data_IF_263041387917
#
_entry.id   IF_263041387917
#
_cell.length_a   1.000
_cell.length_b   1.000
_cell.length_c   1.000
_cell.angle_alpha   90.00
_cell.angle_beta   90.00
_cell.angle_gamma   90.00
#
_symmetry.space_group_name_H-M   'P 1'
#
loop_
_entity.id
_entity.type
_entity.pdbx_description
1 polymer ?
#
# COMPACT_ATOMS: atom_id res chain seq x y z
N UNK A 1 -13.63 -24.10 2.41
CA UNK A 1 -12.42 -23.34 3.85
C UNK A 1 -12.49 -22.30 2.75
N UNK A 2 -12.71 -21.24 2.35
CA UNK A 2 -11.96 -20.22 0.84
C UNK A 2 -10.75 -19.59 1.90
N UNK A 3 -9.44 -19.90 1.65
CA UNK A 3 -8.46 -19.41 2.16
C UNK A 3 -8.24 -18.03 1.47
N UNK A 4 -7.44 -17.39 2.79
CA UNK A 4 -7.59 -15.75 2.70
C UNK A 4 -6.19 -15.99 1.62
N UNK A 5 -6.46 -14.84 0.93
CA UNK A 5 -5.14 -14.74 0.24
C UNK A 5 -4.01 -14.53 0.82
N UNK A 6 -4.10 -13.79 1.89
CA UNK A 6 -3.10 -13.45 3.13
C UNK A 6 -3.35 -14.11 4.53
N UNK A 7 -2.26 -14.87 4.68
CA UNK A 7 -2.16 -15.46 6.49
C UNK A 7 -1.98 -13.67 7.38
N UNK A 8 -2.88 -13.40 7.59
CA UNK A 8 -2.63 -11.89 8.76
C UNK A 8 -2.77 -12.53 10.11
N UNK A 9 -1.91 -11.39 10.83
CA UNK A 9 -1.71 -11.85 12.18
C UNK A 9 -3.05 -11.46 12.94
N UNK A 10 -3.41 -12.19 14.21
CA UNK A 10 -4.89 -12.26 14.50
C UNK A 10 -5.18 -10.71 15.04
N UNK A 11 -4.07 -9.82 15.59
CA UNK A 11 -4.55 -8.70 15.66
C UNK A 11 -4.61 -7.54 14.29
N UNK A 12 -3.81 -7.93 13.05
CA UNK A 12 -4.05 -6.98 12.19
C UNK A 12 -5.21 -7.51 11.45
N UNK A 13 -5.69 -9.01 11.72
CA UNK A 13 -6.79 -9.52 10.94
C UNK A 13 -8.37 -8.39 11.46
N UNK A 14 -8.01 -8.56 13.17
CA UNK A 14 -9.64 -8.09 13.50
C UNK A 14 -9.58 -6.75 13.25
N UNK A 15 -8.56 -6.17 13.40
CA UNK A 15 -8.29 -4.26 12.86
C UNK A 15 -9.20 -4.53 11.66
N UNK A 16 -8.33 -5.31 10.69
CA UNK A 16 -8.37 -5.06 9.40
C UNK A 16 -10.36 -5.13 8.94
N UNK A 17 -10.90 -6.17 9.89
CA UNK A 17 -12.00 -6.25 9.42
C UNK A 17 -13.04 -5.92 10.19
N UNK A 18 -12.63 -5.24 11.38
CA UNK A 18 -13.45 -3.95 11.70
C UNK A 18 -13.38 -2.64 10.87
N UNK A 19 -12.36 -2.65 9.92
CA UNK A 19 -12.28 -1.34 8.96
C UNK A 19 -12.92 -1.99 7.17
N UNK A 20 -13.92 -3.00 7.40
CA UNK A 20 -14.56 -3.58 6.38
C UNK A 20 -14.09 -4.78 5.50
N UNK A 21 -12.78 -5.24 5.97
CA UNK A 21 -12.07 -6.10 5.42
C UNK A 21 -12.65 -7.65 5.45
N UNK A 22 -12.32 -8.25 4.44
CA UNK A 22 -12.97 -9.75 4.93
C UNK A 22 -11.99 -11.09 4.19
N UNK A 23 -11.99 -12.07 4.97
CA UNK A 23 -11.72 -13.33 4.28
C UNK A 23 -12.48 -13.68 3.23
N UNK A 24 -10.74 -13.69 2.11
CA UNK A 24 -11.11 -13.86 0.33
C UNK A 24 -11.64 -12.79 -0.04
N UNK A 25 -12.10 -11.71 0.47
CA UNK A 25 -12.21 -10.48 -0.52
C UNK A 25 -11.38 -10.17 -1.75
N UNK A 26 -12.36 -10.17 -2.86
CA UNK A 26 -11.51 -9.63 -4.19
C UNK A 26 -12.64 -8.86 -4.83
N UNK A 27 -11.87 -7.51 -5.17
CA UNK A 27 -12.77 -6.89 -5.64
C UNK A 27 -12.50 -6.81 -7.35
N UNK A 28 -13.01 -6.19 -8.15
CA UNK A 28 -12.91 -6.17 -10.31
C UNK A 28 -11.18 -4.78 -10.13
N UNK A 29 -10.07 -5.43 -10.55
CA UNK A 29 -9.22 -4.57 -10.15
C UNK A 29 -8.83 -4.28 -12.03
N UNK A 30 -10.00 -3.95 -12.98
CA UNK A 30 -9.61 -3.84 -14.40
C UNK A 30 -9.38 -2.89 -14.27
N UNK A 31 -10.14 -2.00 -14.13
CA UNK A 31 -10.15 -0.24 -13.99
C UNK A 31 -8.51 0.07 -13.57
N UNK A 32 -8.45 0.07 -12.51
CA UNK A 32 -6.83 0.14 -11.70
C UNK A 32 -5.58 -0.54 -12.40
N UNK A 33 -5.63 -2.00 -13.12
CA UNK A 33 -4.50 -2.39 -14.02
C UNK A 33 -5.07 -1.00 -15.66
N UNK A 34 -5.75 -1.22 -16.10
CA UNK A 34 -5.97 0.04 -16.79
C UNK A 34 -5.32 1.47 -16.91
N UNK A 35 -5.66 2.22 -15.86
CA UNK A 35 -4.64 3.20 -15.37
C UNK A 35 -3.12 3.12 -15.01
N UNK A 36 -2.80 1.88 -14.86
CA UNK A 36 -1.25 1.62 -14.49
C UNK A 36 -0.73 1.75 -16.03
N UNK A 37 -1.32 0.71 -16.45
CA UNK A 37 -0.98 1.00 -18.27
C UNK A 37 -1.18 2.19 -18.76
N UNK A 38 -1.83 2.74 -18.53
CA UNK A 38 -1.99 4.22 -18.70
C UNK A 38 -0.54 4.77 -19.06
N UNK A 39 -0.22 4.83 -17.77
CA UNK A 39 0.84 5.57 -16.95
C UNK A 39 2.33 4.72 -17.35
N UNK A 40 2.24 3.31 -18.05
CA UNK A 40 2.83 2.64 -18.30
C UNK A 40 4.01 1.83 -17.34
N UNK A 41 3.37 1.99 -16.04
CA UNK A 41 3.78 1.47 -15.32
C UNK A 41 3.97 -0.43 -15.32
N UNK A 42 4.84 -1.08 -14.89
CA UNK A 42 5.13 -2.59 -14.89
C UNK A 42 4.61 -3.38 -14.18
N UNK A 43 2.73 -4.07 -14.77
CA UNK A 43 2.44 -4.02 -13.95
C UNK A 43 2.75 -6.00 -12.95
N UNK A 44 3.02 -6.07 -12.20
CA UNK A 44 2.98 -7.70 -11.41
C UNK A 44 1.68 -8.27 -10.76
N UNK A 45 2.06 -9.45 -10.42
CA UNK A 45 0.73 -9.99 -9.59
C UNK A 45 0.62 -9.75 -8.00
N UNK A 46 1.89 -9.93 -7.37
CA UNK A 46 1.86 -9.23 -5.93
C UNK A 46 0.86 -8.17 -6.01
N UNK A 47 1.09 -6.83 -7.02
CA UNK A 47 0.26 -5.17 -6.68
C UNK A 47 -1.44 -6.22 -6.73
N UNK A 48 -1.58 -6.86 -7.99
CA UNK A 48 -2.96 -7.42 -8.32
C UNK A 48 -4.14 -8.20 -7.58
N UNK A 49 -2.86 -8.80 -6.30
CA UNK A 49 -2.96 -9.73 -5.67
C UNK A 49 -3.51 -8.56 -4.20
N UNK A 50 -2.76 -7.82 -4.01
CA UNK A 50 -2.78 -7.05 -2.85
C UNK A 50 -4.25 -5.97 -3.04
N UNK A 51 -4.40 -5.38 -4.33
CA UNK A 51 -5.68 -4.49 -4.82
C UNK A 51 -7.27 -5.10 -4.83
N UNK A 52 -6.80 -6.60 -5.09
CA UNK A 52 -8.04 -7.03 -4.95
C UNK A 52 -8.50 -7.39 -3.59
N UNK A 53 -7.54 -7.35 -2.76
CA UNK A 53 -7.72 -7.71 -1.55
C UNK A 53 -8.09 -6.83 -0.03
N UNK A 54 -7.75 -5.55 -0.63
CA UNK A 54 -7.60 -4.12 0.13
C UNK A 54 -8.06 -2.91 -0.58
N UNK A 55 -7.87 -2.64 -1.56
CA UNK A 55 -8.24 -1.73 -2.55
C UNK A 55 -9.61 -1.26 -2.53
N UNK A 56 -10.45 -0.18 -1.76
CA UNK A 56 -11.48 0.48 -1.38
C UNK A 56 -11.47 0.29 0.53
N UNK A 57 -10.47 0.00 0.85
CA UNK A 57 -10.17 0.23 2.32
C UNK A 57 -9.69 1.53 2.72
N UNK A 58 -10.67 2.11 3.59
CA UNK A 58 -9.88 3.41 4.65
C UNK A 58 -9.90 2.65 5.98
N UNK A 59 -8.65 2.85 6.17
CA UNK A 59 -8.41 2.71 7.76
C UNK A 59 -7.78 3.61 8.32
N UNK A 60 -8.68 4.08 10.03
CA UNK A 60 -8.49 4.55 10.79
C UNK A 60 -7.11 3.99 11.60
N UNK A 61 -5.92 4.51 12.03
CA UNK A 61 -5.30 4.32 12.95
C UNK A 61 -4.15 5.83 13.20
N UNK A 62 -3.43 5.03 14.33
CA UNK A 62 -2.74 6.37 14.68
C UNK A 62 -1.83 6.93 13.80
N UNK A 63 -1.59 8.53 13.81
CA UNK A 63 -0.43 9.53 13.13
C UNK A 63 0.94 9.19 13.35
N UNK A 64 1.48 9.57 12.41
CA UNK A 64 2.84 8.98 12.63
C UNK A 64 3.77 9.42 13.57
N UNK A 65 3.41 10.33 14.24
CA UNK A 65 3.39 11.03 15.76
C UNK A 65 2.19 11.77 16.84
N UNK A 66 2.21 11.37 18.02
CA UNK A 66 1.62 11.63 18.91
C UNK A 66 0.32 10.22 19.00
N UNK A 67 -0.66 10.87 19.24
CA UNK A 67 -2.16 10.10 19.56
C UNK A 67 -3.17 10.03 18.77
N UNK A 68 -3.07 11.28 17.78
CA UNK A 68 -3.87 11.62 16.89
C UNK A 68 -4.32 10.64 16.02
N UNK A 69 -5.64 10.51 15.82
CA UNK A 69 -6.08 9.55 14.60
C UNK A 69 -5.62 10.47 13.27
N UNK A 70 -5.27 9.21 12.43
CA UNK A 70 -4.89 9.87 10.72
C UNK A 70 -5.56 8.51 10.44
N UNK A 71 -5.46 8.30 8.90
CA UNK A 71 -5.91 7.30 7.72
C UNK A 71 -5.54 7.12 6.18
N UNK A 72 -4.98 5.72 6.78
CA UNK A 72 -4.51 5.39 5.26
C UNK A 72 -5.97 5.72 3.90
N UNK A 73 -6.18 5.36 3.20
CA UNK A 73 -6.82 5.04 1.55
C UNK A 73 -6.29 3.84 0.94
N UNK A 74 -6.66 2.81 0.68
CA UNK A 74 -6.22 2.18 -0.33
C UNK A 74 -6.61 2.05 -1.70
N UNK A 75 -6.50 3.12 -2.88
CA UNK A 75 -7.25 3.75 -3.50
C UNK A 75 -6.27 4.09 -4.52
N UNK A 76 -6.17 3.01 -5.57
CA UNK A 76 -4.74 2.91 -6.54
C UNK A 76 -5.11 3.82 -7.42
N UNK A 77 -6.09 4.26 -7.79
CA UNK A 77 -6.47 5.37 -9.40
C UNK A 77 -5.43 6.43 -8.36
N UNK A 78 -6.25 6.62 -7.08
CA UNK A 78 -6.25 8.31 -6.81
C UNK A 78 -4.74 8.39 -6.78
N UNK A 79 -3.95 7.00 -6.06
CA UNK A 79 -2.39 6.86 -5.84
C UNK A 79 -1.60 7.30 -7.14
N UNK A 80 -1.94 7.14 -7.88
CA UNK A 80 -1.77 6.73 -9.83
C UNK A 80 -2.03 8.69 -9.93
N UNK A 81 -2.78 9.01 -9.82
CA UNK A 81 -3.08 10.28 -10.02
C UNK A 81 -2.60 11.14 -9.51
N UNK A 82 -2.15 10.89 -8.17
CA UNK A 82 -1.53 11.86 -7.49
C UNK A 82 -0.26 11.86 -7.42
N UNK A 83 0.33 11.40 -8.09
CA UNK A 83 2.18 11.16 -8.21
C UNK A 83 2.30 11.20 -9.69
N UNK A 84 3.60 12.38 -9.95
CA UNK A 84 4.49 12.32 -11.67
C UNK A 84 5.05 10.65 -11.40
N UNK A 85 4.60 10.01 -12.49
CA UNK A 85 5.44 8.73 -12.86
C UNK A 85 6.85 8.68 -12.56
N UNK A 86 7.12 9.93 -13.25
CA UNK A 86 8.93 9.85 -12.81
C UNK A 86 9.72 9.58 -12.01
N UNK A 87 8.77 10.64 -10.88
CA UNK A 87 9.49 10.18 -8.99
C UNK A 87 9.56 8.88 -9.05
N UNK A 88 8.44 8.02 -9.68
CA UNK A 88 8.35 6.18 -9.33
C UNK A 88 9.54 6.06 -10.16
N UNK A 89 9.88 5.99 -11.31
CA UNK A 89 11.03 5.28 -12.35
C UNK A 89 12.16 5.90 -11.97
N UNK A 90 12.28 7.31 -12.11
CA UNK A 90 14.04 8.09 -12.06
C UNK A 90 14.07 7.68 -10.56
N UNK A 91 13.45 7.91 -9.08
CA UNK A 91 13.93 7.76 -8.05
C UNK A 91 13.99 6.79 -7.27
N UNK A 92 12.27 6.31 -7.07
CA UNK A 92 12.05 5.72 -5.90
C UNK A 92 11.97 4.13 -6.57
N UNK A 93 12.21 4.09 -7.65
CA UNK A 93 12.09 2.31 -8.17
C UNK A 93 13.65 1.68 -7.97
N UNK A 94 14.88 2.77 -8.29
CA UNK A 94 16.34 2.83 -8.41
C UNK A 94 16.59 3.11 -6.78
N UNK A 95 16.06 3.32 -5.99
CA UNK A 95 16.20 3.22 -4.06
C UNK A 95 15.76 1.87 -3.88
N UNK A 96 14.37 1.41 -4.26
CA UNK A 96 13.86 0.39 -3.61
C UNK A 96 14.60 -0.89 -4.91
N UNK A 97 15.56 -0.46 -5.60
CA UNK A 97 16.30 -1.61 -6.34
C UNK A 97 14.97 -2.55 -7.25
N UNK A 98 13.76 -2.28 -7.26
CA UNK A 98 12.41 -2.83 -7.74
C UNK A 98 11.29 -1.94 -8.53
N UNK A 99 11.04 -2.22 -9.25
CA UNK A 99 9.80 -1.59 -9.63
C UNK A 99 8.30 -1.53 -8.67
N UNK A 100 8.24 -0.41 -8.74
CA UNK A 100 7.29 0.01 -7.62
C UNK A 100 5.73 0.31 -8.15
N UNK A 101 4.80 -0.07 -7.96
CA UNK A 101 3.39 0.08 -8.22
C UNK A 101 2.42 1.14 -6.71
N UNK A 102 1.87 1.60 -7.07
CA UNK A 102 1.14 2.94 -6.15
C UNK A 102 -0.15 2.37 -5.81
N UNK A 103 -0.82 1.92 -4.52
CA UNK A 103 -1.69 1.19 -4.32
C UNK A 103 -2.40 1.94 -3.10
N UNK A 104 -2.05 2.87 -2.45
CA UNK A 104 -2.88 3.97 -1.93
C UNK A 104 -2.37 5.04 -1.25
N UNK A 105 -2.63 5.74 -0.67
CA UNK A 105 -2.50 7.25 0.29
C UNK A 105 -2.42 6.85 1.98
N UNK A 106 -1.51 7.08 2.61
CA UNK A 106 -1.36 7.15 3.62
C UNK A 106 -1.46 8.17 4.60
N UNK A 107 -1.59 8.39 5.80
CA UNK A 107 -1.39 9.61 6.95
C UNK A 107 -2.19 10.73 6.16
N UNK A 108 -3.44 10.60 6.05
CA UNK A 108 -4.07 11.64 5.34
C UNK A 108 -3.53 11.89 4.26
N UNK A 109 -3.15 11.07 3.20
CA UNK A 109 -2.58 11.58 1.95
C UNK A 109 -1.26 12.28 1.87
N UNK A 110 -0.50 12.25 2.98
CA UNK A 110 0.91 12.89 3.12
C UNK A 110 1.91 11.75 2.72
N UNK A 111 1.39 11.01 2.39
CA UNK A 111 2.39 9.77 2.11
C UNK A 111 1.75 8.35 0.37
N UNK A 112 2.32 8.92 -0.36
CA UNK A 112 2.03 7.44 -1.41
C UNK A 112 2.84 6.71 -1.33
N UNK A 113 1.61 5.63 -1.00
CA UNK A 113 2.09 3.87 -0.81
C UNK A 113 2.45 3.20 -1.96
N UNK A 114 3.53 2.24 -1.93
CA UNK A 114 4.01 1.16 -3.31
C UNK A 114 3.91 0.31 -2.62
N UNK A 115 4.20 -0.89 -3.75
CA UNK A 115 4.43 -2.27 -3.45
C UNK A 115 5.24 -2.50 -4.87
N UNK A 116 6.02 -3.59 -4.35
CA UNK A 116 7.34 -4.22 -5.30
C UNK A 116 6.46 -5.57 -5.92
N UNK A 117 7.41 -6.23 -6.43
CA UNK A 117 6.77 -7.72 -6.97
C UNK A 117 7.28 -8.69 -5.83
N UNK A 118 7.95 -8.15 -4.71
CA UNK A 118 8.45 -9.62 -3.82
C UNK A 118 7.45 -8.76 -2.26
N UNK A 119 6.33 -7.94 -2.22
CA UNK A 119 5.51 -7.93 -1.23
C UNK A 119 6.35 -6.85 -0.34
N UNK A 120 7.51 -6.24 -0.97
CA UNK A 120 7.55 -5.33 -0.51
C UNK A 120 7.09 -4.06 -0.19
N UNK A 121 6.94 -3.54 0.74
CA UNK A 121 5.74 -2.40 0.90
C UNK A 121 6.77 -0.59 1.47
N UNK A 122 6.97 0.75 0.38
CA UNK A 122 6.82 1.78 0.55
C UNK A 122 6.54 2.75 0.85
N UNK A 123 7.03 3.76 1.10
CA UNK A 123 6.33 4.94 1.26
C UNK A 123 6.99 6.67 0.52
N UNK A 124 6.18 7.44 -0.37
CA UNK A 124 7.31 8.35 -0.56
C UNK A 124 6.27 9.57 -0.98
N UNK A 125 7.12 10.80 -0.87
CA UNK A 125 6.17 12.29 -1.14
C UNK A 125 7.81 12.88 -1.33
N UNK A 126 8.23 13.77 -2.46
CA UNK A 126 8.85 14.55 -2.96
C UNK A 126 10.51 14.26 -3.01
N UNK A 127 10.99 14.21 -2.01
CA UNK A 127 12.31 13.50 -1.79
C UNK A 127 12.31 12.72 -0.48
N UNK A 128 11.37 12.39 0.07
CA UNK A 128 11.53 11.28 0.86
C UNK A 128 10.58 10.33 0.83
N UNK A 129 11.89 8.99 0.46
CA UNK A 129 11.47 7.61 0.37
C UNK A 129 11.62 6.80 1.70
N UNK A 130 10.59 6.23 1.30
CA UNK A 130 10.75 5.04 3.13
C UNK A 130 10.28 3.28 2.21
N UNK A 131 11.11 2.48 2.99
CA UNK A 131 10.58 0.81 2.97
C UNK A 131 9.38 1.13 4.39
N UNK A 132 8.40 0.54 4.31
CA UNK A 132 7.64 0.39 5.35
C UNK A 132 7.72 -1.02 6.07
N UNK A 133 7.64 -2.22 4.89
CA UNK A 133 7.66 -3.50 5.05
C UNK A 133 7.66 -4.59 4.13
N UNK A 134 8.15 -5.52 4.69
CA UNK A 134 8.56 -6.87 4.23
C UNK A 134 7.65 -8.02 3.61
N UNK A 135 6.50 -7.60 4.23
CA UNK A 135 5.22 -8.49 3.91
C UNK A 135 4.00 -7.87 4.33
N UNK A 136 2.85 -8.27 3.89
CA UNK A 136 1.65 -7.87 4.19
C UNK A 136 1.26 -7.18 5.62
N UNK A 137 1.97 -8.25 6.86
CA UNK A 137 1.91 -8.60 7.98
C UNK A 137 2.72 -7.12 8.47
N UNK A 138 4.12 -7.25 8.18
CA UNK A 138 4.86 -6.29 8.56
C UNK A 138 4.26 -4.71 8.52
N UNK A 139 4.00 -4.62 6.80
CA UNK A 139 3.25 -3.19 6.23
C UNK A 139 2.25 -2.79 7.15
N UNK A 140 1.06 -3.33 7.34
CA UNK A 140 0.33 -3.10 8.31
C UNK A 140 0.50 -2.98 10.24
N UNK A 141 1.72 -3.86 10.59
CA UNK A 141 1.95 -3.89 11.85
C UNK A 141 2.91 -2.39 12.20
N UNK A 142 3.60 -1.66 10.63
CA UNK A 142 4.38 -0.41 10.85
C UNK A 142 3.12 0.56 10.72
N UNK A 143 2.18 0.39 9.88
CA UNK A 143 2.08 1.48 9.90
C UNK A 143 0.66 1.41 11.31
N UNK A 144 -0.01 0.23 12.12
CA UNK A 144 -0.54 0.49 12.89
C UNK A 144 -0.24 0.67 14.50
N UNK A 145 1.14 0.39 14.22
CA UNK A 145 1.58 -0.06 15.73
C UNK A 145 2.89 0.53 16.44
N UNK A 146 3.94 -0.26 15.35
CA UNK A 146 5.16 0.31 15.27
C UNK A 146 6.09 1.17 14.05
N UNK A 147 5.64 1.64 13.66
CA UNK A 147 5.65 2.80 12.86
C UNK A 147 7.90 2.90 12.25
N UNK A 148 7.81 1.65 12.34
CA UNK A 148 9.31 1.29 11.85
C UNK A 148 9.37 1.49 10.64
N UNK A 149 9.64 2.72 10.19
CA UNK A 149 10.44 3.35 8.64
C UNK A 149 11.62 3.13 8.27
N UNK A 150 12.29 2.59 7.36
CA UNK A 150 13.40 2.83 7.40
C UNK A 150 13.68 3.78 6.42
N UNK A 151 14.18 4.89 6.24
CA UNK A 151 14.91 5.61 5.08
C UNK A 151 15.40 5.45 4.29
N UNK A 152 15.05 5.29 2.86
CA UNK A 152 15.94 5.35 2.01
C UNK A 152 16.52 5.85 0.79
#
# INVERSE_FOLDING_TARGET
>A
MQESNFDLNANIGEYLINCGWYTGRKIDSEHIIEAWKADKYKIFNSAIVFVQSFNGLNIAHEAYRGKEKDFSYFNCIKATEGIDPAWIFEEYSLKAGSDLLPIGLGYSEHLTYFIDLSFKFYGGYDDYFCKIGDSVNSFFNNIFYEKNFIKL
#
